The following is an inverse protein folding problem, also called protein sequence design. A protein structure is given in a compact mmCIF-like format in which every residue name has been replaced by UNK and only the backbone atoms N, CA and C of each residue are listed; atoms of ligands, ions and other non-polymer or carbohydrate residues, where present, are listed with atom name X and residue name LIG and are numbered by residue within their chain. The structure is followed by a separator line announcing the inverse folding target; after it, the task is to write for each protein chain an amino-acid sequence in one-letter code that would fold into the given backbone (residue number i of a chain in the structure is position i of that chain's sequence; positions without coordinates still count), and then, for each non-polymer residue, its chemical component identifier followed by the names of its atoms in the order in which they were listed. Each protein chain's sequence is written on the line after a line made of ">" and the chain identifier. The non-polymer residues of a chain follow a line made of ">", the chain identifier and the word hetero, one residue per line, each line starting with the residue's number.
data_IF_577332995340
#
_entry.id   IF_577332995340
#
_cell.length_a   1.000
_cell.length_b   1.000
_cell.length_c   1.000
_cell.angle_alpha   90.00
_cell.angle_beta   90.00
_cell.angle_gamma   90.00
#
_symmetry.space_group_name_H-M   'P 1'
#
loop_
_entity.id
_entity.type
_entity.pdbx_description
1 polymer ?
#
# COMPACT_ATOMS: atom_id res chain seq x y z
N UNK A 1 -12.25 -6.54 -27.27
CA UNK A 1 -11.55 -7.12 -26.62
C UNK A 1 -11.53 -7.43 -25.15
N UNK A 2 -12.18 -8.18 -24.32
CA UNK A 2 -12.40 -8.24 -23.21
C UNK A 2 -11.20 -9.46 -22.31
N UNK A 3 -10.37 -8.19 -21.40
CA UNK A 3 -9.19 -9.27 -20.55
C UNK A 3 -10.28 -8.79 -19.56
N UNK A 4 -10.57 -9.95 -18.92
CA UNK A 4 -10.77 -10.14 -17.81
C UNK A 4 -9.64 -10.35 -17.08
N UNK A 5 -9.03 -9.14 -16.76
CA UNK A 5 -7.35 -9.38 -16.29
C UNK A 5 -7.73 -9.82 -14.89
N UNK A 6 -6.80 -10.06 -14.35
CA UNK A 6 -6.46 -11.16 -13.09
C UNK A 6 -5.41 -9.69 -12.54
N UNK A 7 -5.87 -8.83 -12.29
CA UNK A 7 -5.42 -7.43 -11.37
C UNK A 7 -4.53 -7.54 -10.19
N UNK A 8 -3.62 -7.66 -9.60
CA UNK A 8 -2.83 -8.11 -8.21
C UNK A 8 -2.56 -6.76 -7.73
N UNK A 9 -2.42 -6.93 -6.65
CA UNK A 9 -1.78 -6.20 -5.44
C UNK A 9 -1.53 -6.21 -4.40
N UNK A 10 -1.57 -5.16 -3.27
CA UNK A 10 -2.48 -4.82 -2.25
C UNK A 10 -3.43 -4.80 -1.45
N UNK A 11 -4.23 -5.65 -0.60
CA UNK A 11 -5.04 -5.23 0.29
C UNK A 11 -4.49 -5.10 2.04
N UNK A 12 -5.25 -3.90 2.45
CA UNK A 12 -4.74 -3.56 3.87
C UNK A 12 -6.01 -3.48 4.86
N UNK A 13 -6.44 -4.57 5.37
CA UNK A 13 -7.65 -4.62 6.35
C UNK A 13 -7.18 -4.52 7.88
N UNK A 14 -7.58 -3.42 8.70
CA UNK A 14 -8.15 -3.31 9.85
C UNK A 14 -8.18 -5.19 10.79
N UNK A 15 -7.29 -4.66 11.70
CA UNK A 15 -7.33 -6.48 12.54
C UNK A 15 -7.48 -5.94 13.77
N UNK A 16 -8.53 -6.09 14.39
CA UNK A 16 -9.35 -5.70 15.62
C UNK A 16 -8.98 -6.65 16.63
N UNK A 17 -8.74 -7.84 16.47
CA UNK A 17 -8.48 -8.91 17.05
C UNK A 17 -9.87 -9.93 17.56
N UNK A 18 -10.69 -9.20 16.76
CA UNK A 18 -12.14 -9.75 16.90
C UNK A 18 -12.51 -11.11 16.54
N UNK A 19 -13.29 -11.86 16.60
CA UNK A 19 -13.77 -12.74 15.86
C UNK A 19 -13.97 -12.66 14.27
N UNK A 20 -14.28 -11.94 13.60
CA UNK A 20 -14.65 -11.38 12.30
C UNK A 20 -12.84 -11.10 11.63
N UNK A 21 -11.70 -10.44 12.58
CA UNK A 21 -10.82 -10.14 11.77
C UNK A 21 -9.96 -11.41 11.95
N UNK A 22 -9.82 -12.27 12.98
CA UNK A 22 -9.45 -13.62 13.22
C UNK A 22 -9.64 -14.41 11.60
N UNK A 23 -11.14 -14.91 11.80
CA UNK A 23 -11.57 -15.73 10.86
C UNK A 23 -11.11 -14.76 9.85
N UNK A 24 -11.12 -13.96 8.95
CA UNK A 24 -10.24 -13.80 7.72
C UNK A 24 -9.09 -13.38 7.58
N UNK A 25 -8.25 -13.75 8.30
CA UNK A 25 -6.68 -13.85 8.83
C UNK A 25 -6.73 -15.70 8.19
N UNK A 26 -7.17 -16.20 8.92
CA UNK A 26 -7.33 -17.71 9.09
C UNK A 26 -8.02 -18.34 7.56
N UNK A 27 -8.99 -17.57 7.28
CA UNK A 27 -9.42 -17.65 5.53
C UNK A 27 -8.27 -17.08 4.68
N UNK A 28 -7.56 -16.38 4.94
CA UNK A 28 -6.48 -15.93 4.13
C UNK A 28 -5.56 -16.50 4.07
N UNK A 29 -4.84 -17.09 5.33
CA UNK A 29 -3.69 -18.22 5.22
C UNK A 29 -4.12 -19.50 4.40
N UNK A 30 -5.02 -19.82 4.44
CA UNK A 30 -5.27 -21.01 3.38
C UNK A 30 -6.14 -20.91 2.08
N UNK A 31 -6.00 -18.81 1.67
CA UNK A 31 -6.40 -18.88 0.10
C UNK A 31 -5.30 -18.67 -0.81
N UNK A 32 -5.62 -19.32 -2.05
CA UNK A 32 -4.35 -19.41 -2.80
C UNK A 32 -4.45 -17.77 -3.88
N UNK A 33 -5.74 -17.38 -3.48
CA UNK A 33 -5.52 -16.09 -3.86
C UNK A 33 -4.40 -14.98 -3.13
N UNK A 34 -4.28 -14.91 -1.94
CA UNK A 34 -3.13 -14.07 -1.10
C UNK A 34 -1.47 -15.03 -1.29
N UNK A 35 -1.13 -14.19 -1.75
CA UNK A 35 0.59 -14.76 -2.01
C UNK A 35 1.27 -14.75 -0.74
N UNK A 36 1.39 -13.47 0.11
CA UNK A 36 2.01 -12.89 1.14
C UNK A 36 0.97 -12.48 2.29
N UNK A 37 1.36 -12.70 3.32
CA UNK A 37 0.79 -11.96 4.32
C UNK A 37 1.06 -11.28 5.44
N UNK A 38 0.99 -10.12 6.18
CA UNK A 38 2.03 -9.55 7.37
C UNK A 38 1.26 -8.96 8.47
N UNK A 39 1.52 -8.85 9.21
CA UNK A 39 1.05 -7.95 10.28
C UNK A 39 1.45 -6.55 10.25
N UNK A 40 0.92 -5.35 10.22
CA UNK A 40 1.62 -4.81 10.27
C UNK A 40 0.81 -3.12 10.95
N UNK A 41 1.83 -2.70 11.23
CA UNK A 41 1.86 -1.54 12.08
C UNK A 41 1.19 0.37 11.02
N UNK A 42 0.08 0.27 10.82
CA UNK A 42 -0.44 1.37 10.08
C UNK A 42 -0.03 2.83 10.83
N UNK A 43 0.26 4.00 9.76
CA UNK A 43 1.17 5.48 10.08
C UNK A 43 0.46 5.98 9.30
N UNK A 44 -0.89 6.74 9.34
CA UNK A 44 -1.52 7.55 8.41
C UNK A 44 -1.21 8.93 8.37
N UNK A 45 -0.19 9.53 7.40
CA UNK A 45 -0.32 11.22 7.35
C UNK A 45 -1.58 12.03 8.02
N UNK A 46 -1.11 13.26 8.27
CA UNK A 46 -1.96 13.84 8.44
C UNK A 46 -3.28 14.44 7.22
N UNK A 47 -3.02 14.11 5.91
CA UNK A 47 -4.03 14.32 5.33
C UNK A 47 -4.49 12.41 4.87
N UNK A 48 -3.81 11.63 4.55
CA UNK A 48 -4.22 10.54 5.41
C UNK A 48 -5.36 10.06 5.83
N UNK A 49 -5.39 10.74 7.42
CA UNK A 49 -6.42 10.96 8.35
C UNK A 49 -7.52 11.65 7.60
N UNK A 50 -7.13 12.63 7.30
CA UNK A 50 -8.27 13.31 6.44
C UNK A 50 -9.47 12.60 5.74
N UNK A 51 -9.05 11.40 4.73
CA UNK A 51 -9.88 10.99 3.83
C UNK A 51 -10.08 9.28 4.42
N UNK A 52 -9.62 8.95 5.47
CA UNK A 52 -9.21 7.24 5.78
C UNK A 52 -9.82 7.82 6.66
N UNK A 53 -10.61 8.21 7.55
CA UNK A 53 -10.86 8.06 9.43
C UNK A 53 -12.99 7.40 8.70
N UNK A 54 -12.63 6.57 9.93
CA UNK A 54 -11.87 5.84 10.51
C UNK A 54 -11.10 5.15 10.58
N UNK A 55 -10.02 5.30 11.45
CA UNK A 55 -8.78 3.97 11.38
C UNK A 55 -8.09 3.06 11.96
N UNK A 56 -7.18 2.25 12.14
CA UNK A 56 -6.53 1.46 12.93
C UNK A 56 -5.37 2.24 12.89
N UNK A 57 -4.79 1.19 14.17
CA UNK A 57 -3.26 1.61 13.97
C UNK A 57 -2.53 0.10 13.40
N UNK A 58 -3.81 -0.98 13.72
CA UNK A 58 -3.39 -2.33 13.34
C UNK A 58 -3.47 -2.92 12.03
N UNK A 59 -3.11 -3.39 11.19
CA UNK A 59 -3.73 -3.63 9.51
C UNK A 59 -3.13 -4.93 9.70
N UNK A 60 -3.75 -5.76 8.81
CA UNK A 60 -3.30 -7.18 7.54
C UNK A 60 -3.27 -6.74 6.02
N UNK A 61 -2.08 -6.82 6.38
CA UNK A 61 -0.91 -6.43 4.89
C UNK A 61 -1.25 -7.55 4.05
N UNK A 62 -2.07 -7.85 2.74
CA UNK A 62 -1.73 -8.69 2.00
C UNK A 62 -1.61 -8.70 0.37
N UNK A 63 -0.49 -9.41 -0.07
CA UNK A 63 -0.76 -9.52 -1.29
C UNK A 63 -1.64 -10.85 -2.23
N UNK A 64 -2.41 -9.78 -3.22
CA UNK A 64 -3.14 -10.69 -3.92
C UNK A 64 -3.29 -11.09 -4.94
N UNK A 65 -3.85 -11.85 -5.70
CA UNK A 65 -3.65 -12.45 -7.64
C UNK A 65 -4.67 -11.72 -8.15
N UNK A 66 -6.08 -11.78 -7.52
CA UNK A 66 -7.12 -11.50 -8.31
C UNK A 66 -7.58 -10.66 -7.57
N UNK A 67 -7.91 -9.07 -8.33
CA UNK A 67 -9.00 -7.99 -7.76
C UNK A 67 -10.48 -8.31 -7.17
N UNK A 68 -10.99 -9.19 -8.24
CA UNK A 68 -11.90 -9.43 -7.98
C UNK A 68 -12.54 -10.12 -6.63
N UNK A 69 -11.53 -11.65 -6.89
CA UNK A 69 -12.08 -12.26 -5.34
C UNK A 69 -11.51 -11.67 -4.18
N UNK A 70 -10.41 -10.98 -4.54
CA UNK A 70 -10.05 -9.90 -2.38
C UNK A 70 -11.25 -9.11 -2.41
N UNK A 71 -11.88 -8.23 -3.44
CA UNK A 71 -13.50 -7.47 -3.26
C UNK A 71 -14.30 -7.91 -2.56
N UNK A 72 -14.74 -9.39 -3.57
CA UNK A 72 -15.73 -10.45 -2.82
C UNK A 72 -15.84 -10.87 -1.57
N UNK A 73 -14.47 -10.73 -1.36
CA UNK A 73 -14.09 -11.35 0.30
C UNK A 73 -14.13 -10.34 1.90
N UNK A 74 -13.21 -9.01 1.02
CA UNK A 74 -13.24 -8.20 1.97
C UNK A 74 -14.95 -7.54 2.23
N UNK A 75 -15.97 -7.58 1.56
CA UNK A 75 -17.18 -6.81 1.46
C UNK A 75 -17.96 -7.85 3.14
N UNK A 76 -17.20 -9.42 3.21
CA UNK A 76 -17.99 -9.95 4.39
C UNK A 76 -17.35 -9.60 5.64
N UNK A 77 -16.06 -8.85 5.36
CA UNK A 77 -14.98 -8.73 6.36
C UNK A 77 -15.30 -7.31 6.78
N UNK A 78 -16.23 -6.24 5.97
CA UNK A 78 -16.06 -5.01 6.05
C UNK A 78 -16.59 -4.39 7.34
N UNK A 79 -15.54 -3.09 8.13
CA UNK A 79 -15.73 -2.78 9.19
C UNK A 79 -16.41 -1.03 9.31
N UNK A 80 -16.22 -0.34 10.55
CA UNK A 80 -16.61 0.91 10.16
C UNK A 80 -15.17 1.66 10.10
N UNK A 81 -14.34 0.88 10.29
CA UNK A 81 -12.52 1.46 9.89
C UNK A 81 -11.84 1.42 8.10
N UNK A 82 -11.50 2.26 7.75
CA UNK A 82 -11.33 1.87 6.20
C UNK A 82 -10.45 0.96 6.16
N UNK A 83 -10.37 -0.02 4.89
CA UNK A 83 -9.59 -0.72 4.30
C UNK A 83 -9.25 -0.54 3.26
N UNK A 84 -7.96 -0.26 2.89
CA UNK A 84 -7.03 -0.19 1.59
C UNK A 84 -7.01 -0.90 0.41
N UNK A 85 -7.12 -0.76 -0.92
CA UNK A 85 -7.03 -1.31 -1.98
C UNK A 85 -5.89 -1.08 -2.80
N UNK A 86 -4.82 -1.14 -3.19
CA UNK A 86 -3.65 -1.12 -4.14
C UNK A 86 -3.46 -1.92 -5.27
N UNK A 87 -4.43 -1.76 -6.36
CA UNK A 87 -4.25 -2.45 -7.08
C UNK A 87 -2.96 -1.91 -7.85
N UNK A 88 -1.99 -2.80 -8.57
CA UNK A 88 -1.21 -2.41 -9.21
C UNK A 88 -1.13 -2.58 -10.58
N UNK A 89 -0.97 -1.86 -11.03
CA UNK A 89 -0.87 -0.85 -12.41
C UNK A 89 0.55 -1.64 -13.93
N UNK A 90 1.33 -0.63 -13.22
CA UNK A 90 2.59 -0.60 -13.52
C UNK A 90 3.79 -0.59 -12.70
N UNK A 91 4.86 -1.50 -12.86
CA UNK A 91 5.81 -1.32 -12.27
C UNK A 91 6.97 -0.34 -12.71
N UNK A 92 7.24 0.51 -11.65
CA UNK A 92 8.14 1.47 -12.11
C UNK A 92 9.67 1.07 -11.38
N UNK A 93 9.59 -0.08 -10.56
CA UNK A 93 11.04 -0.47 -10.44
C UNK A 93 10.95 -1.90 -9.55
N UNK A 94 11.43 -2.86 -9.68
CA UNK A 94 11.95 -3.72 -8.99
C UNK A 94 13.48 -4.46 -9.03
N UNK A 95 14.03 -4.59 -8.21
CA UNK A 95 15.11 -5.78 -8.09
C UNK A 95 15.66 -6.42 -6.28
N UNK A 96 16.18 -7.70 -7.22
CA UNK A 96 16.53 -8.10 -5.64
C UNK A 96 17.38 -7.23 -4.62
N UNK A 97 16.60 -7.55 -3.21
CA UNK A 97 17.40 -6.57 -2.30
C UNK A 97 17.75 -7.83 -1.21
N UNK A 98 19.11 -8.20 -0.57
CA UNK A 98 19.27 -8.58 0.21
C UNK A 98 18.34 -7.95 1.84
N UNK A 99 17.41 -9.08 2.15
CA UNK A 99 16.79 -8.85 3.26
C UNK A 99 15.47 -9.23 3.64
N UNK A 100 14.62 -9.06 4.33
CA UNK A 100 13.10 -9.41 3.90
C UNK A 100 12.32 -7.85 3.70
N UNK A 101 11.36 -8.12 3.74
CA UNK A 101 10.46 -7.14 3.44
C UNK A 101 10.21 -6.42 4.70
N UNK A 102 10.19 -5.19 5.38
CA UNK A 102 10.43 -4.98 6.29
C UNK A 102 9.61 -3.73 6.50
N UNK A 103 9.32 -2.27 5.39
CA UNK A 103 8.18 -1.51 5.60
C UNK A 103 7.84 -1.24 4.16
N UNK A 104 6.63 -0.35 4.42
CA UNK A 104 5.89 -0.30 2.80
C UNK A 104 5.19 1.42 3.11
N UNK A 105 5.78 1.79 1.81
CA UNK A 105 5.28 3.06 2.36
C UNK A 105 4.66 3.51 1.29
N UNK A 106 3.47 4.20 1.46
CA UNK A 106 2.41 4.54 -0.09
C UNK A 106 2.05 6.08 -0.45
N UNK A 107 2.14 6.31 -1.20
CA UNK A 107 2.27 8.08 -1.69
C UNK A 107 1.44 8.13 -2.38
N UNK A 108 0.86 9.34 -2.96
CA UNK A 108 -0.06 9.90 -3.80
C UNK A 108 0.90 11.37 -4.54
N UNK A 109 0.42 11.23 -5.65
CA UNK A 109 0.88 12.54 -6.42
C UNK A 109 0.01 13.73 -6.96
N UNK A 110 -0.03 14.60 -6.99
CA UNK A 110 -1.03 15.68 -6.59
C UNK A 110 -1.18 16.10 -8.03
N UNK A 111 -0.04 15.81 -9.28
CA UNK A 111 0.12 16.52 -10.29
C UNK A 111 0.73 16.11 -11.45
N UNK A 112 0.88 14.61 -11.08
CA UNK A 112 1.87 13.94 -12.10
C UNK A 112 0.81 13.08 -13.09
N UNK A 113 0.17 14.06 -14.35
CA UNK A 113 -0.14 13.57 -15.14
C UNK A 113 0.60 13.12 -16.43
N UNK A 114 1.96 13.26 -16.31
CA UNK A 114 2.74 13.45 -17.64
C UNK A 114 3.71 12.29 -17.12
N UNK A 115 3.88 10.79 -18.81
CA UNK A 115 4.95 9.83 -18.19
C UNK A 115 6.34 10.08 -18.11
N UNK A 116 6.62 11.66 -18.51
CA UNK A 116 8.15 12.82 -18.01
C UNK A 116 8.05 12.11 -16.29
N UNK A 117 6.91 12.54 -15.36
CA UNK A 117 7.14 12.44 -14.30
C UNK A 117 7.21 11.42 -13.63
N UNK A 118 6.45 10.57 -13.96
CA UNK A 118 6.12 9.34 -13.75
C UNK A 118 7.67 8.34 -13.84
N UNK A 119 8.22 8.97 -14.69
CA UNK A 119 9.90 8.30 -15.27
C UNK A 119 11.25 9.01 -14.38
N UNK A 120 10.45 10.43 -13.98
CA UNK A 120 11.81 10.69 -13.16
C UNK A 120 11.47 10.16 -11.56
N UNK A 121 9.94 10.02 -11.16
CA UNK A 121 9.69 9.43 -10.07
C UNK A 121 10.27 7.71 -9.69
N UNK A 122 10.43 7.36 -11.10
CA UNK A 122 11.07 5.81 -11.02
C UNK A 122 12.52 6.14 -11.13
N UNK A 123 13.21 7.00 -11.80
CA UNK A 123 14.73 7.29 -11.53
C UNK A 123 15.35 7.67 -10.36
N UNK A 124 14.15 8.24 -9.98
CA UNK A 124 14.55 8.63 -8.39
C UNK A 124 14.60 7.73 -7.15
N UNK A 125 13.91 6.85 -7.37
CA UNK A 125 13.39 5.45 -6.53
C UNK A 125 14.79 4.34 -6.89
N UNK A 126 14.98 4.06 -8.31
CA UNK A 126 15.42 3.32 -8.41
C UNK A 126 17.38 3.46 -8.25
N UNK A 127 17.63 4.95 -8.01
CA UNK A 127 18.60 5.29 -7.14
C UNK A 127 18.94 4.34 -5.36
N UNK A 128 17.59 4.09 -5.04
CA UNK A 128 17.40 3.67 -3.64
C UNK A 128 17.79 2.02 -3.68
N UNK A 129 19.10 2.15 -2.79
CA UNK A 129 19.26 0.88 -2.24
C UNK A 129 18.56 -0.37 -1.34
N UNK A 130 17.39 0.15 -0.69
CA UNK A 130 16.79 -0.63 0.44
C UNK A 130 15.66 -0.51 -0.97
N UNK A 131 15.13 -0.02 -1.42
CA UNK A 131 13.75 -0.60 -2.39
C UNK A 131 13.38 -1.12 -3.06
N UNK A 132 13.20 -2.45 -2.96
CA UNK A 132 12.98 -3.76 -3.63
C UNK A 132 12.44 -3.15 -4.73
N UNK A 133 10.76 -2.86 -4.24
CA UNK A 133 9.84 -3.01 -5.58
C UNK A 133 9.52 -1.23 -5.80
N UNK A 134 8.62 -0.39 -6.53
CA UNK A 134 7.60 0.61 -6.73
C UNK A 134 7.05 0.21 -7.68
N UNK A 135 6.10 1.04 -7.61
CA UNK A 135 4.65 0.33 -8.62
C UNK A 135 4.41 1.68 -8.34
N UNK A 136 3.38 1.58 -9.14
CA UNK A 136 1.50 2.51 -9.75
C UNK A 136 0.88 1.60 -9.35
N UNK A 137 -0.01 2.36 -8.56
CA UNK A 137 -1.28 1.79 -8.23
C UNK A 137 -2.42 2.75 -8.81
N UNK A 138 -3.15 2.17 -8.09
CA UNK A 138 -5.32 3.01 -7.99
C UNK A 138 -5.13 2.44 -6.53
N UNK A 139 -5.87 3.35 -5.79
CA UNK A 139 -6.44 3.31 -4.56
C UNK A 139 -8.28 2.96 -4.56
N UNK A 140 -8.24 2.14 -4.22
CA UNK A 140 -10.06 1.99 -3.25
C UNK A 140 -9.61 1.26 -2.01
N UNK A 141 -11.16 2.54 -1.45
CA UNK A 141 -11.44 1.95 0.13
C UNK A 141 -12.93 1.23 0.19
N UNK A 142 -12.59 0.17 1.60
CA UNK A 142 -14.13 -0.22 1.62
C UNK A 142 -14.32 -0.08 3.07
N UNK A 143 -14.90 0.30 3.66
CA UNK A 143 -15.73 0.58 4.75
C UNK A 143 -16.95 0.43 4.87
N UNK A 144 -17.76 0.47 6.47
CA UNK A 144 -19.25 0.64 6.24
C UNK A 144 -19.76 2.54 6.17
N UNK A 145 -18.43 2.74 7.08
CA UNK A 145 -19.05 4.12 6.94
C UNK A 145 -18.55 5.03 5.24
N UNK A 146 -19.43 5.94 5.02
CA UNK A 146 -19.52 6.69 3.69
C UNK A 146 -18.49 7.88 4.11
N UNK A 147 -16.83 7.83 3.23
CA UNK A 147 -16.05 8.89 3.61
C UNK A 147 -16.79 10.28 2.96
N UNK A 148 -16.65 11.42 3.84
CA UNK A 148 -17.06 12.60 4.03
C UNK A 148 -16.38 13.42 2.55
N UNK A 149 -15.39 12.88 2.24
CA UNK A 149 -14.87 13.47 0.91
C UNK A 149 -14.41 12.43 0.02
N UNK A 150 -14.90 12.38 -1.56
CA UNK A 150 -13.87 11.69 -2.34
C UNK A 150 -12.35 12.05 -2.44
N UNK A 151 -11.48 10.89 -2.14
CA UNK A 151 -10.05 10.81 -2.24
C UNK A 151 -9.66 11.29 -3.91
N UNK A 152 -9.28 12.55 -4.37
CA UNK A 152 -8.87 12.34 -5.57
C UNK A 152 -8.08 12.07 -7.12
N UNK A 153 -6.61 12.00 -5.78
CA UNK A 153 -5.86 11.27 -6.21
C UNK A 153 -5.77 9.68 -6.54
N UNK A 154 -6.74 9.08 -6.48
CA UNK A 154 -7.16 7.45 -5.96
C UNK A 154 -6.15 6.90 -7.50
N UNK A 155 -6.28 7.47 -8.71
CA UNK A 155 -5.13 6.68 -9.74
C UNK A 155 -3.81 6.47 -9.59
N UNK A 156 -2.97 7.77 -8.74
CA UNK A 156 -2.05 8.44 -8.80
C UNK A 156 -1.04 8.01 -7.88
N UNK A 157 -1.32 6.57 -7.10
CA UNK A 157 -0.71 6.08 -5.78
C UNK A 157 0.89 5.09 -6.57
N UNK A 158 1.55 5.63 -5.51
CA UNK A 158 3.27 5.02 -5.92
C UNK A 158 3.46 4.41 -4.54
N UNK A 159 3.45 2.61 -4.27
CA UNK A 159 4.20 1.96 -3.39
C UNK A 159 5.53 1.41 -3.42
N UNK A 160 5.96 1.80 -2.08
CA UNK A 160 7.17 1.43 -2.39
C UNK A 160 7.14 0.36 -1.55
N UNK A 161 7.90 -0.88 -1.71
CA UNK A 161 8.27 -1.96 -0.76
C UNK A 161 10.43 -1.67 0.12
N UNK A 162 10.23 -1.36 1.04
CA UNK A 162 11.78 -1.43 1.58
C UNK A 162 12.22 -2.86 2.64
N UNK A 163 13.10 -3.27 1.80
CA UNK A 163 14.03 -4.25 2.70
C UNK A 163 14.78 -4.02 3.59
N UNK A 164 15.44 -4.38 4.22
CA UNK A 164 17.03 -3.50 5.60
C UNK A 164 16.29 -4.44 6.62
N UNK A 165 18.20 -4.37 6.98
CA UNK A 165 17.99 -4.72 8.35
C UNK A 165 18.38 -3.91 9.48
N UNK A 166 17.51 -2.10 9.55
CA UNK A 166 17.38 -1.44 10.09
C UNK A 166 16.15 -1.47 10.75
N UNK A 167 16.02 -0.72 12.04
CA UNK A 167 14.48 -0.27 12.30
C UNK A 167 13.57 0.51 11.30
N UNK A 168 12.24 0.19 11.91
CA UNK A 168 11.11 1.02 11.04
C UNK A 168 11.39 2.54 10.78
N UNK A 169 12.05 3.31 11.86
CA UNK A 169 12.46 4.66 12.13
C UNK A 169 13.23 4.64 11.46
N UNK A 170 14.24 4.04 10.97
CA UNK A 170 15.30 4.52 9.87
C UNK A 170 14.59 4.19 8.43
N UNK A 171 13.67 2.98 8.46
CA UNK A 171 13.20 2.95 6.95
C UNK A 171 12.42 4.22 6.82
N UNK A 172 11.63 4.62 7.46
CA UNK A 172 10.43 5.78 7.47
C UNK A 172 11.50 6.79 6.97
N UNK A 173 12.45 7.35 8.16
CA UNK A 173 13.34 8.73 7.28
C UNK A 173 13.96 8.34 6.05
N UNK A 174 14.35 7.23 5.77
CA UNK A 174 14.91 6.47 4.50
C UNK A 174 13.58 6.98 3.08
N UNK A 175 12.48 6.55 3.64
CA UNK A 175 11.13 7.02 2.53
C UNK A 175 10.86 8.31 2.67
N UNK A 176 10.77 9.22 3.40
CA UNK A 176 10.91 11.00 3.29
C UNK A 176 12.19 11.64 2.94
N UNK A 177 13.12 10.86 2.90
CA UNK A 177 14.02 11.20 2.26
C UNK A 177 14.19 10.80 0.36
N UNK A 178 13.55 9.87 0.22
CA UNK A 178 12.88 9.70 -1.42
C UNK A 178 12.45 10.73 -1.68
N UNK A 179 11.40 10.75 -0.84
CA UNK A 179 10.26 11.49 -1.32
C UNK A 179 10.38 13.23 -1.17
N UNK A 180 11.42 13.72 -0.67
CA UNK A 180 11.90 14.45 -0.53
C UNK A 180 12.75 14.75 -1.73
N UNK A 181 13.39 13.89 -2.62
CA UNK A 181 14.53 14.17 -3.42
C UNK A 181 13.51 13.91 -4.91
N UNK A 182 12.36 13.40 -4.87
CA UNK A 182 11.45 13.85 -5.99
C UNK A 182 10.54 14.86 -6.25
N UNK A 183 10.36 15.39 -4.69
CA UNK A 183 9.71 16.83 -4.45
C UNK A 183 10.68 17.85 -4.97
N UNK A 184 12.26 17.59 -5.07
CA UNK A 184 12.72 19.13 -5.50
C UNK A 184 12.92 18.63 -7.05
N UNK A 185 12.65 18.04 -7.61
CA UNK A 185 12.42 17.85 -8.97
C UNK A 185 11.19 18.56 -9.66
N UNK A 186 10.42 18.86 -8.56
CA UNK A 186 9.18 19.61 -8.97
C UNK A 186 7.65 18.78 -8.75
N UNK A 187 8.14 17.30 -8.40
CA UNK A 187 6.84 16.42 -8.52
C UNK A 187 6.41 16.64 -7.04
N UNK A 188 5.60 16.72 -6.93
CA UNK A 188 4.57 17.10 -5.24
C UNK A 188 4.12 15.38 -5.24
N UNK A 189 4.59 14.90 -4.33
CA UNK A 189 4.77 13.41 -4.28
C UNK A 189 4.52 13.98 -2.53
N UNK A 190 3.13 12.72 -1.59
CA UNK A 190 2.99 12.80 -0.08
C UNK A 190 2.04 11.75 0.33
N UNK A 191 2.92 12.14 1.12
CA UNK A 191 2.64 10.25 2.39
C UNK A 191 0.96 9.99 2.77
N UNK A 192 1.31 9.20 2.38
CA UNK A 192 -0.49 8.66 2.32
C UNK A 192 -0.23 7.68 3.77
N UNK A 193 0.27 7.00 4.12
CA UNK A 193 0.16 5.54 4.83
C UNK A 193 1.76 5.34 5.05
N UNK A 194 2.15 4.55 6.13
CA UNK A 194 3.63 4.11 6.22
C UNK A 194 2.77 2.99 6.85
N UNK A 195 3.01 1.76 6.51
CA UNK A 195 3.24 0.77 7.01
C UNK A 195 4.74 -0.21 7.58
N UNK A 196 4.49 -0.61 8.79
CA UNK A 196 5.62 -1.15 9.50
C UNK A 196 5.18 -2.70 9.70
N UNK A 197 6.11 -3.19 9.02
CA UNK A 197 6.02 -4.95 8.94
C UNK A 197 6.47 -5.66 10.46
N UNK A 198 5.35 -5.81 11.23
CA UNK A 198 5.86 -6.69 12.99
C UNK A 198 6.25 -8.14 12.47
N UNK A 199 4.99 -8.79 11.52
CA UNK A 199 5.21 -10.15 11.52
C UNK A 199 4.91 -10.79 10.45
N UNK A 200 6.02 -11.68 9.84
CA UNK A 200 4.98 -12.19 8.19
C UNK A 200 4.24 -13.53 8.86
N UNK A 201 3.14 -13.57 8.52
CA UNK A 201 1.78 -14.58 8.44
C UNK A 201 1.80 -15.84 7.47
N UNK A 202 1.89 -15.57 6.25
CA UNK A 202 2.41 -16.09 5.12
C UNK A 202 3.22 -15.54 3.89
#
# INVERSE_FOLDING_TARGET
>A
MNHSSLQQGYVCVPYLHNHKTVEMKESWERSTNVENMYFVTATFSPEGQAYFSPYSNQYILAKFKNRKKILDDITKYKDDKASLIFTIGDDLFEREVNGSMKFVSVYYLQYSESTQDISEVASSIAKREKVSSASIAQLDSSSNENPKFTFPYKNNIVVLEVSSNESHQSDNKYCEKTRRDVCRKGITMVNLVSLSILDKLK
#
